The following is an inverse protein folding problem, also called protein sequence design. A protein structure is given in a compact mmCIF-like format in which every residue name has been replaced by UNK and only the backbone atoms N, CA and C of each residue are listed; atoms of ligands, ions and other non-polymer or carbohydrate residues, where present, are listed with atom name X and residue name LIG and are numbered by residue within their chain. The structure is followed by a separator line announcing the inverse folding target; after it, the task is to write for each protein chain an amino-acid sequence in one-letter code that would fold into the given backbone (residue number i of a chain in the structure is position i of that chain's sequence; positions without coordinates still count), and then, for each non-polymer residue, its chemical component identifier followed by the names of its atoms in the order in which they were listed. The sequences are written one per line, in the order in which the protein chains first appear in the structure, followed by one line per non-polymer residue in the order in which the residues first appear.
data_IF_843400662789
#
_entry.id   IF_843400662789
#
_cell.length_a   1.000
_cell.length_b   1.000
_cell.length_c   1.000
_cell.angle_alpha   90.00
_cell.angle_beta   90.00
_cell.angle_gamma   90.00
#
_symmetry.space_group_name_H-M   'P 1'
#
loop_
_entity.id
_entity.type
_entity.pdbx_description
1 polymer ?
#
# COMPACT_ATOMS: atom_id res chain seq x y z
N UNK A 1 -4.60 11.05 10.20
CA UNK A 1 -4.79 11.08 9.64
C UNK A 1 -5.13 12.37 8.54
N UNK A 2 -5.88 12.97 7.20
CA UNK A 2 -5.59 14.31 6.65
C UNK A 2 -6.43 14.33 5.27
N UNK A 3 -6.48 15.27 5.19
CA UNK A 3 -7.66 15.78 3.61
C UNK A 3 -6.59 17.14 3.03
N UNK A 4 -6.08 16.61 2.04
CA UNK A 4 -4.96 17.55 1.02
C UNK A 4 -5.72 18.15 -0.21
N UNK A 5 -7.06 17.69 -0.51
CA UNK A 5 -7.43 17.55 -1.88
C UNK A 5 -8.86 18.77 -1.48
N UNK A 6 -9.91 18.09 -0.79
CA UNK A 6 -10.73 18.75 -0.99
C UNK A 6 -11.30 20.20 -0.35
N UNK A 7 -10.79 20.34 0.41
CA UNK A 7 -10.51 21.57 1.10
C UNK A 7 -11.59 22.01 2.22
N UNK A 8 -12.60 20.36 2.46
CA UNK A 8 -13.14 20.81 3.47
C UNK A 8 -13.05 20.23 4.76
N UNK A 9 -14.00 21.12 5.81
CA UNK A 9 -13.54 20.80 7.58
C UNK A 9 -13.64 19.03 8.14
N UNK A 10 -14.53 18.71 7.22
CA UNK A 10 -15.33 17.45 8.08
C UNK A 10 -15.12 16.37 7.12
N UNK A 11 -14.04 16.20 5.63
CA UNK A 11 -13.75 14.95 5.46
C UNK A 11 -13.07 13.64 6.07
N UNK A 12 -12.33 14.32 7.14
CA UNK A 12 -11.73 13.60 8.06
C UNK A 12 -12.27 12.66 9.02
N UNK A 13 -12.89 13.91 10.09
CA UNK A 13 -13.89 13.59 11.12
C UNK A 13 -15.03 12.67 10.62
N UNK A 14 -16.17 12.98 9.45
CA UNK A 14 -16.96 12.56 8.64
C UNK A 14 -16.32 10.67 8.34
N UNK A 15 -15.72 10.40 8.12
CA UNK A 15 -14.58 9.54 7.29
C UNK A 15 -15.83 8.79 6.22
N UNK A 16 -16.39 9.98 5.38
CA UNK A 16 -16.73 9.72 3.98
C UNK A 16 -15.82 10.52 2.83
N UNK A 17 -15.86 9.63 2.18
CA UNK A 17 -15.55 9.50 0.95
C UNK A 17 -13.86 8.91 1.08
N UNK A 18 -12.96 9.18 -0.67
CA UNK A 18 -12.09 8.20 -0.66
C UNK A 18 -10.60 9.09 -0.56
N UNK A 19 -11.04 10.44 0.06
CA UNK A 19 -9.79 11.36 1.04
C UNK A 19 -9.45 11.52 2.14
N UNK A 20 -10.60 10.79 3.11
CA UNK A 20 -10.98 11.05 4.29
C UNK A 20 -10.06 9.55 5.23
N UNK A 21 -9.31 8.97 4.17
CA UNK A 21 -8.45 7.56 4.42
C UNK A 21 -7.29 7.95 4.20
N UNK A 22 -6.56 8.39 3.83
CA UNK A 22 -5.30 9.41 3.81
C UNK A 22 -4.85 9.13 5.07
N UNK A 23 -3.41 8.06 5.03
CA UNK A 23 -2.99 7.83 6.84
C UNK A 23 -1.42 8.00 6.00
N UNK A 24 -0.54 9.07 6.77
CA UNK A 24 0.82 8.84 7.39
C UNK A 24 1.07 8.54 8.03
N UNK A 25 1.81 6.97 8.17
CA UNK A 25 2.70 6.59 9.70
C UNK A 25 4.15 7.15 9.39
N UNK A 26 4.22 7.59 10.66
CA UNK A 26 5.46 8.94 10.80
C UNK A 26 6.62 8.25 12.12
N UNK A 27 7.34 7.33 11.97
CA UNK A 27 8.25 7.08 13.32
C UNK A 27 8.94 8.40 13.82
N UNK A 28 8.43 8.52 15.25
CA UNK A 28 9.34 9.33 15.63
C UNK A 28 10.91 9.76 15.92
N UNK A 29 11.18 8.73 15.71
CA UNK A 29 12.86 9.19 15.21
C UNK A 29 13.65 9.04 14.14
N UNK A 30 12.24 9.10 12.79
CA UNK A 30 13.16 9.23 11.09
C UNK A 30 12.28 10.40 11.13
N UNK A 31 11.48 11.03 11.64
CA UNK A 31 10.73 12.70 11.66
C UNK A 31 11.87 13.48 10.58
N UNK A 32 12.90 13.43 11.08
CA UNK A 32 13.89 13.98 10.07
C UNK A 32 14.00 14.05 8.91
N UNK A 33 13.73 12.85 8.32
CA UNK A 33 13.88 12.65 6.92
C UNK A 33 13.24 12.74 6.26
N UNK A 34 11.78 13.40 6.40
CA UNK A 34 10.40 13.95 5.75
C UNK A 34 10.49 15.23 4.91
N UNK A 35 10.52 14.74 3.18
CA UNK A 35 10.49 15.71 2.65
C UNK A 35 9.49 16.89 2.59
N UNK A 36 7.97 16.53 2.83
CA UNK A 36 7.14 17.39 2.59
C UNK A 36 7.16 18.46 3.97
N UNK A 37 7.53 19.86 3.59
CA UNK A 37 7.58 20.75 4.37
C UNK A 37 6.55 21.02 5.44
N UNK A 38 5.35 20.57 5.30
CA UNK A 38 3.79 20.52 5.71
C UNK A 38 4.06 19.81 6.79
N UNK A 39 4.49 18.17 6.76
CA UNK A 39 4.10 17.39 7.73
C UNK A 39 5.77 17.84 8.72
N UNK A 40 6.81 18.10 8.06
CA UNK A 40 7.62 18.85 8.85
C UNK A 40 7.41 19.89 10.18
N UNK A 41 6.71 20.89 9.30
CA UNK A 41 6.28 22.03 10.66
C UNK A 41 5.06 20.87 11.34
N UNK A 42 4.34 20.34 10.71
CA UNK A 42 3.25 19.65 12.07
C UNK A 42 4.04 18.96 12.98
N UNK A 43 5.32 18.33 12.42
CA UNK A 43 5.92 17.61 13.84
C UNK A 43 6.30 18.19 14.43
N UNK A 44 7.24 19.39 14.35
CA UNK A 44 7.51 20.27 15.09
C UNK A 44 6.77 20.76 15.92
N UNK A 45 5.28 21.12 15.57
CA UNK A 45 4.53 21.51 16.04
C UNK A 45 3.93 20.61 17.00
N UNK A 46 3.80 19.67 16.74
CA UNK A 46 3.57 18.15 17.86
C UNK A 46 4.33 18.22 19.14
N UNK A 47 5.71 17.81 18.93
CA UNK A 47 6.61 18.12 19.78
C UNK A 47 6.57 19.45 21.07
N UNK A 48 6.26 20.42 20.22
CA UNK A 48 6.71 21.77 21.24
C UNK A 48 4.94 21.23 21.89
N UNK A 49 4.18 20.99 21.87
CA UNK A 49 2.56 20.59 22.43
C UNK A 49 2.79 19.68 23.32
N UNK A 50 3.61 18.52 22.95
CA UNK A 50 3.79 17.23 23.81
C UNK A 50 4.74 18.11 24.90
N UNK A 51 5.48 18.46 24.57
CA UNK A 51 6.42 19.45 25.69
C UNK A 51 5.77 20.05 26.57
N UNK A 52 4.54 20.87 26.17
CA UNK A 52 3.74 21.93 26.56
C UNK A 52 3.02 21.25 27.78
N UNK A 53 2.48 20.14 27.34
CA UNK A 53 1.39 19.40 27.97
C UNK A 53 1.96 18.38 29.08
N UNK A 54 3.36 18.09 28.61
CA UNK A 54 3.61 16.77 29.38
C UNK A 54 3.23 15.26 29.16
N UNK A 55 2.97 15.01 27.96
CA UNK A 55 2.60 13.92 27.64
C UNK A 55 2.76 13.77 26.04
N UNK A 56 3.42 12.65 26.00
CA UNK A 56 4.30 11.75 24.48
C UNK A 56 3.08 11.09 23.74
N UNK A 57 1.87 11.12 24.09
CA UNK A 57 0.64 10.59 23.27
C UNK A 57 -0.37 11.72 23.17
N UNK A 58 -0.41 12.12 22.27
CA UNK A 58 -1.40 12.95 21.74
C UNK A 58 -2.51 12.53 21.16
N UNK A 59 -3.50 13.02 21.13
CA UNK A 59 -4.40 13.15 20.02
C UNK A 59 -5.08 14.53 19.60
N UNK A 60 -4.59 14.92 18.28
CA UNK A 60 -4.73 16.29 18.10
C UNK A 60 -5.75 16.29 16.79
N UNK A 61 -6.48 16.94 16.84
CA UNK A 61 -7.21 17.59 15.58
C UNK A 61 -6.79 19.34 15.02
N UNK A 62 -6.25 19.29 13.62
CA UNK A 62 -5.33 20.55 13.35
C UNK A 62 -6.12 20.97 11.77
N UNK A 63 -5.63 22.45 11.64
CA UNK A 63 -6.08 22.23 10.07
C UNK A 63 -4.64 23.47 9.73
N UNK A 64 -4.10 22.88 8.47
CA UNK A 64 -3.29 23.87 7.93
C UNK A 64 -3.51 24.60 6.59
N UNK A 65 -3.19 26.18 6.47
CA UNK A 65 -3.74 26.74 5.43
C UNK A 65 -2.25 26.93 4.34
N UNK A 66 -2.76 27.33 3.09
CA UNK A 66 -1.95 27.34 1.94
C UNK A 66 -0.14 28.17 2.70
N UNK A 67 -0.35 28.76 3.59
CA UNK A 67 0.74 29.45 3.92
C UNK A 67 1.42 28.83 5.10
N UNK A 68 1.34 27.54 5.18
CA UNK A 68 1.69 27.12 6.21
C UNK A 68 1.41 26.98 7.63
N UNK A 69 0.69 27.49 7.89
CA UNK A 69 0.13 27.65 9.26
C UNK A 69 -0.80 27.24 9.80
N UNK A 70 -0.66 26.27 10.73
CA UNK A 70 -0.96 25.46 11.36
C UNK A 70 -2.01 25.71 12.89
N UNK A 71 -2.93 25.48 12.42
CA UNK A 71 -4.39 25.92 13.85
C UNK A 71 -4.68 24.31 14.16
N UNK A 72 -4.57 24.83 15.69
CA UNK A 72 -5.01 23.75 16.57
C UNK A 72 -6.37 23.57 16.92
N UNK A 73 -7.26 22.58 16.82
CA UNK A 73 -8.97 22.76 17.05
C UNK A 73 -9.07 22.03 18.57
N UNK A 74 -8.24 20.96 18.16
CA UNK A 74 -8.34 20.24 19.49
C UNK A 74 -7.11 19.32 20.16
N UNK A 75 -6.96 19.34 21.65
CA UNK A 75 -5.85 18.16 22.09
C UNK A 75 -6.59 17.64 23.19
N UNK A 76 -5.89 16.22 22.79
CA UNK A 76 -6.85 15.01 24.39
C UNK A 76 -5.66 14.58 24.71
N UNK A 77 -4.96 14.03 25.83
CA UNK A 77 -3.69 12.92 25.70
C UNK A 77 -4.60 11.68 25.52
N UNK A 78 -3.86 10.68 24.84
CA UNK A 78 -4.07 9.69 24.57
C UNK A 78 -4.03 8.19 26.02
N UNK A 79 -4.91 7.91 26.75
CA UNK A 79 -4.84 7.08 27.78
C UNK A 79 -4.60 6.05 27.70
N UNK A 80 -4.59 5.52 26.60
CA UNK A 80 -3.86 4.02 26.50
C UNK A 80 -2.88 3.62 26.52
N UNK A 81 -2.14 2.69 27.61
CA UNK A 81 -0.82 2.58 27.73
C UNK A 81 0.15 1.41 27.09
N UNK A 82 0.11 1.82 25.42
CA UNK A 82 0.96 1.09 24.88
C UNK A 82 2.35 1.23 25.36
N UNK A 83 2.98 0.87 26.05
CA UNK A 83 4.41 1.13 26.72
C UNK A 83 5.41 0.37 25.20
N UNK A 84 5.54 1.14 24.38
CA UNK A 84 6.60 1.06 23.74
C UNK A 84 7.65 1.08 23.94
N UNK A 85 8.78 0.06 23.77
CA UNK A 85 9.77 -0.17 24.36
C UNK A 85 10.84 0.17 23.59
N UNK A 86 11.32 1.53 23.47
CA UNK A 86 12.68 2.57 23.26
C UNK A 86 13.57 1.59 23.02
N UNK A 87 13.97 0.71 23.50
CA UNK A 87 15.17 -0.36 23.31
C UNK A 87 15.30 -0.87 21.96
N UNK A 88 14.35 -0.79 20.98
CA UNK A 88 14.08 -1.72 20.07
C UNK A 88 14.20 -0.72 18.65
N UNK A 89 14.76 0.17 18.86
CA UNK A 89 14.83 1.22 17.62
C UNK A 89 16.30 1.15 16.67
N UNK A 90 16.97 0.51 17.28
CA UNK A 90 18.34 0.06 16.61
C UNK A 90 17.93 -1.39 15.31
N UNK A 91 17.33 -2.62 16.76
CA UNK A 91 16.61 -3.40 15.75
C UNK A 91 15.78 -3.09 14.96
N UNK A 92 14.70 -2.23 14.98
CA UNK A 92 13.58 -2.08 13.99
C UNK A 92 14.80 -1.49 12.71
N UNK A 93 15.50 -0.47 12.88
CA UNK A 93 15.80 -0.20 11.62
C UNK A 93 16.80 -1.08 10.58
N UNK A 94 17.49 -2.05 11.50
CA UNK A 94 18.21 -2.90 10.72
C UNK A 94 17.00 -3.81 10.47
N UNK A 95 16.13 -4.48 10.74
CA UNK A 95 14.83 -5.16 10.05
C UNK A 95 14.40 -4.09 9.14
N UNK A 96 14.07 -2.97 9.59
CA UNK A 96 13.58 -1.86 8.01
C UNK A 96 14.78 -1.98 6.52
N UNK A 97 15.71 -2.40 6.91
CA UNK A 97 16.84 -2.16 5.92
C UNK A 97 16.97 -3.74 5.39
N UNK A 98 16.34 -4.67 6.04
CA UNK A 98 16.91 -6.06 5.35
C UNK A 98 15.30 -6.13 4.75
N UNK A 99 14.09 -5.44 4.92
CA UNK A 99 12.55 -5.78 4.49
C UNK A 99 12.90 -4.91 3.18
N UNK A 100 13.43 -3.63 3.36
CA UNK A 100 13.29 -2.73 1.93
C UNK A 100 13.74 -3.52 0.83
N UNK A 101 15.49 -4.28 1.36
CA UNK A 101 16.39 -5.28 0.37
C UNK A 101 15.06 -6.26 -0.17
N UNK A 102 14.69 -7.00 0.83
CA UNK A 102 13.62 -8.02 0.34
C UNK A 102 12.37 -7.90 -0.79
N UNK A 103 11.74 -6.25 -0.39
CA UNK A 103 10.53 -5.86 -1.13
C UNK A 103 11.28 -5.23 -2.43
N UNK A 104 12.68 -4.79 -2.44
CA UNK A 104 13.23 -4.53 -3.84
C UNK A 104 13.35 -5.63 -4.78
N UNK A 105 13.72 -6.94 -3.99
CA UNK A 105 13.52 -8.07 -5.27
C UNK A 105 12.43 -8.10 -6.06
N UNK A 106 11.27 -7.76 -4.80
CA UNK A 106 9.44 -8.16 -5.97
C UNK A 106 9.55 -7.29 -6.93
N UNK A 107 10.17 -6.02 -6.93
CA UNK A 107 9.90 -4.62 -8.08
C UNK A 107 10.73 -5.41 -9.56
N UNK A 108 12.13 -6.34 -9.57
CA UNK A 108 12.56 -6.48 -10.05
C UNK A 108 12.19 -7.14 -11.31
N UNK A 109 12.25 -6.94 -12.83
CA UNK A 109 12.17 -7.19 -13.66
C UNK A 109 11.94 -9.35 -13.36
N UNK A 110 10.96 -10.08 -13.91
CA UNK A 110 10.83 -11.26 -13.85
C UNK A 110 10.74 -11.36 -15.00
N UNK A 111 11.73 -13.05 -14.95
CA UNK A 111 12.51 -14.02 -16.77
C UNK A 111 10.56 -14.19 -17.27
N UNK A 112 10.57 -14.10 -18.62
CA UNK A 112 9.23 -14.31 -19.51
C UNK A 112 7.78 -13.54 -18.86
N UNK A 113 8.30 -12.31 -17.90
CA UNK A 113 7.13 -11.58 -17.67
C UNK A 113 7.29 -10.32 -18.32
N UNK A 114 6.05 -9.63 -19.10
CA UNK A 114 6.65 -8.22 -19.86
C UNK A 114 6.08 -7.15 -19.12
N UNK A 115 6.86 -5.99 -18.80
CA UNK A 115 6.50 -4.98 -17.93
C UNK A 115 7.89 -4.87 -17.24
N UNK A 116 8.46 -4.09 -16.84
CA UNK A 116 9.89 -3.81 -16.20
C UNK A 116 8.91 -3.30 -14.58
N UNK A 117 8.34 -2.44 -14.43
CA UNK A 117 7.64 -2.41 -13.11
C UNK A 117 6.14 -2.94 -12.67
N UNK A 118 6.09 -2.77 -11.76
CA UNK A 118 5.13 -3.27 -10.97
C UNK A 118 4.61 -2.35 -10.17
N UNK A 119 2.91 -2.67 -9.42
CA UNK A 119 2.45 -2.03 -8.58
C UNK A 119 1.70 -3.29 -7.48
N UNK A 120 1.80 -3.15 -6.65
CA UNK A 120 1.41 -4.03 -5.40
C UNK A 120 -0.17 -3.68 -5.07
N UNK A 121 -1.23 -4.21 -4.75
CA UNK A 121 -2.58 -3.84 -4.38
C UNK A 121 -2.90 -4.53 -3.52
N UNK A 122 -4.00 -4.45 -3.08
CA UNK A 122 -4.47 -5.45 -1.69
C UNK A 122 -5.93 -6.06 -2.43
N UNK A 123 -6.60 -5.49 -3.38
CA UNK A 123 -7.76 -5.81 -4.17
C UNK A 123 -7.48 -6.18 -5.52
N UNK A 124 -6.50 -6.36 -6.42
CA UNK A 124 -6.45 -6.54 -7.75
C UNK A 124 -7.48 -7.97 -7.49
N UNK A 125 -7.37 -8.51 -9.33
CA UNK A 125 -7.90 -9.79 -9.11
C UNK A 125 -8.36 -10.37 -8.03
N UNK A 126 -7.80 -11.58 -7.40
CA UNK A 126 -8.40 -12.39 -6.54
C UNK A 126 -9.08 -11.75 -5.07
N UNK A 127 -8.61 -10.44 -5.15
CA UNK A 127 -9.50 -9.96 -3.69
C UNK A 127 -8.89 -10.43 -2.79
N UNK A 128 -7.60 -10.19 -2.21
CA UNK A 128 -7.28 -11.49 -1.18
C UNK A 128 -7.63 -10.64 0.34
N UNK A 129 -7.63 -8.92 0.11
CA UNK A 129 -8.13 -8.54 1.08
C UNK A 129 -9.83 -8.65 1.13
N UNK A 130 -10.25 -8.62 0.30
CA UNK A 130 -12.06 -9.14 1.22
C UNK A 130 -12.14 -10.44 1.43
N UNK A 131 -11.53 -11.47 0.65
CA UNK A 131 -11.28 -12.88 1.15
C UNK A 131 -10.79 -13.52 2.32
N UNK A 132 -9.73 -13.39 2.77
CA UNK A 132 -8.99 -13.23 4.18
C UNK A 132 -8.41 -11.92 4.87
N UNK A 133 -9.34 -10.94 4.83
CA UNK A 133 -8.95 -10.00 5.71
C UNK A 133 -7.77 -9.17 5.41
N UNK A 134 -7.32 -7.70 5.92
CA UNK A 134 -6.44 -7.10 5.96
C UNK A 134 -5.20 -7.58 6.93
N UNK A 135 -5.63 -8.00 7.95
CA UNK A 135 -4.33 -8.49 8.45
C UNK A 135 -4.80 -10.34 9.03
N UNK A 136 -4.66 -10.99 7.79
CA UNK A 136 -4.90 -12.68 7.97
C UNK A 136 -4.51 -13.33 9.06
N UNK A 137 -5.02 -14.10 9.64
CA UNK A 137 -4.46 -15.41 10.03
C UNK A 137 -3.32 -16.37 9.86
N UNK A 138 -2.45 -16.71 9.92
CA UNK A 138 -1.27 -17.63 9.20
C UNK A 138 -2.11 -18.51 8.12
N UNK A 139 -3.11 -19.48 9.40
CA UNK A 139 -3.83 -20.40 8.60
C UNK A 139 -4.58 -20.14 7.21
N UNK A 140 -5.28 -18.97 7.64
CA UNK A 140 -6.32 -18.12 6.34
C UNK A 140 -4.89 -18.02 4.53
N UNK A 141 -3.89 -17.23 5.31
CA UNK A 141 -3.20 -17.04 4.49
C UNK A 141 -2.27 -18.39 3.57
N UNK A 142 -2.56 -19.45 4.43
CA UNK A 142 -1.46 -20.56 4.12
C UNK A 142 -3.01 -21.48 3.02
N UNK A 143 -3.86 -21.53 3.33
CA UNK A 143 -4.92 -21.92 2.35
C UNK A 143 -5.20 -21.16 1.14
N UNK A 144 -5.01 -19.71 1.30
CA UNK A 144 -5.44 -19.17 0.23
C UNK A 144 -4.08 -19.15 -0.65
N UNK A 145 -3.55 -18.78 -0.36
CA UNK A 145 -1.86 -19.25 -0.73
C UNK A 145 -2.07 -20.95 -1.77
N UNK A 146 -2.38 -22.20 -0.79
CA UNK A 146 -2.77 -23.09 -1.57
C UNK A 146 -4.10 -23.37 -2.60
N UNK A 147 -5.09 -22.89 -2.49
CA UNK A 147 -6.27 -22.92 -2.81
C UNK A 147 -6.06 -22.04 -4.40
N UNK A 148 -5.71 -20.86 -4.51
CA UNK A 148 -5.74 -20.02 -5.54
C UNK A 148 -4.40 -19.41 -5.64
N UNK A 149 -3.75 -18.65 -5.00
CA UNK A 149 -2.58 -17.55 -5.29
C UNK A 149 -1.21 -18.03 -5.82
N UNK A 150 -0.29 -19.38 -5.07
CA UNK A 150 0.41 -19.82 -5.96
C UNK A 150 0.58 -20.45 -6.87
N UNK A 151 -0.08 -21.47 -7.07
CA UNK A 151 -0.34 -22.10 -8.69
C UNK A 151 -1.55 -22.11 -9.15
N UNK A 152 -2.73 -22.40 -8.46
CA UNK A 152 -4.24 -23.04 -9.23
C UNK A 152 -4.82 -21.54 -10.14
N UNK A 153 -4.60 -20.16 -10.05
CA UNK A 153 -5.12 -19.10 -11.01
C UNK A 153 -4.36 -19.34 -12.03
N UNK A 154 -2.87 -19.08 -12.12
CA UNK A 154 -1.98 -19.75 -13.00
C UNK A 154 -2.61 -20.47 -14.15
N UNK A 155 -2.62 -21.98 -13.77
CA UNK A 155 -2.94 -22.94 -14.33
C UNK A 155 -4.50 -22.85 -14.89
N UNK A 156 -5.70 -22.05 -14.15
CA UNK A 156 -6.90 -22.03 -14.72
C UNK A 156 -6.84 -20.91 -15.68
N UNK A 157 -6.03 -20.33 -15.88
CA UNK A 157 -5.78 -18.81 -17.22
C UNK A 157 -4.84 -19.24 -18.28
N UNK A 158 -4.02 -20.55 -17.68
CA UNK A 158 -3.28 -21.38 -18.74
C UNK A 158 -4.23 -22.18 -19.23
N UNK A 159 -5.81 -22.46 -18.90
CA UNK A 159 -5.96 -23.66 -19.23
C UNK A 159 -7.37 -22.93 -20.76
N UNK A 160 -7.69 -21.38 -20.08
CA UNK A 160 -8.26 -20.78 -20.96
C UNK A 160 -7.94 -20.09 -22.05
N UNK A 161 -6.35 -20.69 -22.50
CA UNK A 161 -5.56 -19.97 -23.50
C UNK A 161 -5.04 -18.86 -23.23
N UNK A 162 -4.79 -18.26 -22.03
CA UNK A 162 -3.74 -17.42 -21.32
C UNK A 162 -2.16 -18.24 -21.48
N UNK A 163 -1.11 -16.53 -21.03
CA UNK A 163 -0.10 -17.17 -20.57
C UNK A 163 0.12 -17.68 -19.45
N UNK A 164 0.98 -18.55 -19.77
CA UNK A 164 1.09 -19.97 -18.59
C UNK A 164 2.27 -19.15 -17.14
N UNK A 165 1.77 -18.98 -16.39
CA UNK A 165 2.40 -18.30 -15.46
C UNK A 165 2.94 -19.12 -14.19
N UNK A 166 2.66 -20.51 -14.18
CA UNK A 166 2.65 -21.19 -12.85
C UNK A 166 3.80 -21.40 -12.05
N UNK A 167 4.87 -20.95 -12.74
CA UNK A 167 6.08 -21.03 -11.95
C UNK A 167 6.46 -19.30 -11.03
N UNK A 168 5.06 -18.41 -11.16
CA UNK A 168 4.94 -17.17 -10.53
C UNK A 168 4.17 -17.71 -9.23
N UNK A 169 4.72 -17.39 -8.13
CA UNK A 169 3.47 -16.53 -6.94
C UNK A 169 3.21 -14.78 -7.24
N UNK A 170 1.55 -15.19 -6.94
CA UNK A 170 0.81 -14.02 -7.73
C UNK A 170 1.04 -13.18 -5.92
N UNK A 171 0.66 -13.79 -5.03
CA UNK A 171 0.39 -12.95 -3.60
C UNK A 171 1.67 -13.24 -2.64
N UNK A 172 2.04 -11.53 -2.23
CA UNK A 172 2.73 -11.35 -1.25
C UNK A 172 2.17 -10.85 -0.19
N UNK A 173 2.90 -11.23 1.08
CA UNK A 173 2.69 -10.80 2.24
C UNK A 173 4.11 -9.91 2.57
N UNK A 174 3.19 -8.46 2.65
CA UNK A 174 4.05 -7.23 3.20
C UNK A 174 3.42 -6.80 4.06
N UNK A 175 4.53 -6.83 5.73
CA UNK A 175 3.90 -5.66 6.63
C UNK A 175 2.78 -6.69 7.31
N UNK A 176 2.45 -7.78 7.18
CA UNK A 176 1.50 -8.86 7.30
C UNK A 176 0.18 -8.37 6.74
N UNK A 177 0.16 -8.02 6.07
CA UNK A 177 -0.95 -7.51 4.86
C UNK A 177 -0.76 -8.52 3.39
N UNK A 178 -1.98 -9.03 2.26
CA UNK A 178 -1.62 -9.54 1.36
C UNK A 178 -1.68 -8.68 0.33
N UNK A 179 -1.26 -8.65 -0.85
CA UNK A 179 -1.04 -8.05 -1.63
C UNK A 179 -0.68 -8.73 -2.84
N UNK A 180 -1.33 -8.58 -4.19
CA UNK A 180 -1.30 -8.62 -5.38
C UNK A 180 -0.22 -8.23 -6.36
N UNK A 181 0.69 -8.90 -6.85
CA UNK A 181 1.77 -8.29 -7.78
C UNK A 181 1.10 -8.03 -9.50
N UNK A 182 0.50 -6.92 -9.89
CA UNK A 182 -0.13 -6.24 -10.93
C UNK A 182 0.57 -6.88 -12.05
N UNK A 183 1.95 -6.57 -12.28
CA UNK A 183 2.27 -7.19 -13.43
C UNK A 183 2.41 -8.17 -13.58
N UNK A 184 1.97 -9.67 -12.52
CA UNK A 184 1.59 -10.50 -12.80
C UNK A 184 0.52 -11.30 -13.50
N UNK A 185 -0.50 -10.72 -12.63
CA UNK A 185 -1.97 -10.12 -12.76
C UNK A 185 -2.49 -9.73 -14.39
N UNK A 186 -1.44 -8.74 -15.11
CA UNK A 186 -1.80 -8.45 -16.50
C UNK A 186 -1.52 -9.35 -17.09
N UNK A 187 -0.26 -9.90 -16.89
CA UNK A 187 0.92 -10.55 -17.56
C UNK A 187 -0.29 -12.16 -17.77
N UNK A 188 -1.33 -12.51 -16.84
CA UNK A 188 -1.85 -13.24 -16.70
C UNK A 188 -3.47 -13.54 -17.65
N UNK A 189 -3.80 -12.55 -18.12
CA UNK A 189 -4.69 -11.77 -19.36
C UNK A 189 -4.07 -12.14 -20.27
N UNK A 190 -3.27 -11.81 -20.75
CA UNK A 190 -2.40 -11.80 -22.03
C UNK A 190 -2.62 -13.13 -22.72
N UNK A 191 -3.45 -13.26 -23.80
CA UNK A 191 -3.31 -14.94 -24.80
C UNK A 191 -1.99 -15.27 -24.74
N UNK A 192 -1.91 -16.69 -25.03
CA UNK A 192 -0.63 -17.23 -24.99
C UNK A 192 0.13 -16.67 -26.36
N UNK A 193 -0.40 -17.07 -27.36
CA UNK A 193 0.15 -16.18 -28.61
C UNK A 193 0.29 -15.22 -29.27
N UNK A 194 -0.12 -13.95 -27.66
CA UNK A 194 -0.21 -12.74 -28.58
C UNK A 194 1.25 -12.43 -28.94
N UNK A 195 1.61 -11.24 -29.56
CA UNK A 195 2.53 -10.84 -29.73
C UNK A 195 3.44 -10.15 -28.83
N UNK A 196 5.16 -10.01 -28.32
CA UNK A 196 5.49 -9.22 -27.11
C UNK A 196 5.53 -7.97 -27.17
N UNK A 197 5.48 -7.07 -28.55
CA UNK A 197 5.37 -5.58 -28.35
C UNK A 197 4.15 -5.21 -28.06
N UNK A 198 3.04 -6.02 -28.17
CA UNK A 198 1.71 -5.70 -28.37
C UNK A 198 1.02 -5.78 -26.42
N UNK A 199 1.52 -7.33 -25.91
CA UNK A 199 1.87 -7.55 -24.34
C UNK A 199 2.55 -6.25 -23.90
N UNK A 200 4.03 -5.88 -24.49
CA UNK A 200 4.41 -5.00 -22.99
C UNK A 200 3.65 -3.61 -23.65
N UNK A 201 2.58 -3.00 -24.44
CA UNK A 201 1.64 -2.26 -24.36
C UNK A 201 0.61 -2.03 -23.22
N UNK A 202 0.25 -3.64 -23.55
CA UNK A 202 -1.06 -3.49 -22.75
C UNK A 202 -0.69 -3.69 -21.17
N UNK A 203 0.30 -4.33 -20.91
CA UNK A 203 1.27 -4.19 -19.28
C UNK A 203 1.31 -2.80 -19.11
N UNK A 204 2.00 -2.32 -19.66
CA UNK A 204 2.69 -0.95 -19.36
C UNK A 204 1.47 0.12 -18.94
N UNK A 205 0.31 0.41 -19.98
CA UNK A 205 -0.75 0.93 -20.24
C UNK A 205 -1.60 0.40 -18.85
N UNK A 206 -1.32 -0.71 -18.29
CA UNK A 206 -2.72 -1.03 -17.16
C UNK A 206 -1.85 -0.58 -15.51
N UNK A 207 -0.25 -0.72 -16.03
CA UNK A 207 0.53 -0.61 -14.89
C UNK A 207 0.54 1.41 -14.45
N UNK A 208 0.57 1.68 -15.58
CA UNK A 208 0.63 3.60 -15.85
C UNK A 208 -0.55 3.86 -15.41
N UNK A 209 -2.32 3.09 -15.95
CA UNK A 209 -3.10 3.68 -15.44
C UNK A 209 -3.44 3.25 -13.79
N UNK A 210 -2.90 2.43 -13.32
CA UNK A 210 -3.30 2.32 -11.69
C UNK A 210 -2.25 2.93 -10.75
N UNK A 211 -0.95 3.62 -11.49
CA UNK A 211 -0.51 4.78 -11.08
C UNK A 211 -0.91 5.85 -11.20
N UNK A 212 -1.66 6.42 -11.98
CA UNK A 212 -2.31 7.74 -12.29
C UNK A 212 -3.70 7.55 -11.92
N UNK A 213 -4.17 6.33 -11.51
CA UNK A 213 -5.98 6.52 -10.87
C UNK A 213 -5.86 4.81 -9.92
N UNK A 214 -5.13 5.36 -9.01
CA UNK A 214 -5.40 4.28 -7.81
C UNK A 214 -6.46 2.95 -7.56
N UNK A 215 -7.72 4.27 -7.52
CA UNK A 215 -8.93 3.62 -7.84
C UNK A 215 -8.89 2.56 -8.38
N UNK A 216 -8.60 2.59 -9.58
CA UNK A 216 -8.63 1.36 -10.27
C UNK A 216 -8.27 -0.30 -10.11
N UNK A 217 -7.83 -0.01 -8.95
CA UNK A 217 -7.42 -1.51 -8.59
C UNK A 217 -7.56 -2.41 -7.92
N UNK A 218 -9.17 -2.45 -8.07
CA UNK A 218 -9.97 -3.68 -8.08
C UNK A 218 -11.07 -3.65 -9.06
N UNK A 219 -10.20 -3.02 -10.01
CA UNK A 219 -11.44 -2.59 -11.55
C UNK A 219 -10.50 -2.94 -12.85
N UNK A 220 -8.62 -2.96 -13.01
CA UNK A 220 -8.30 -3.11 -13.43
C UNK A 220 -7.93 -4.05 -14.74
N UNK A 221 -8.45 -5.67 -14.16
CA UNK A 221 -8.32 -6.50 -14.78
C UNK A 221 -9.55 -6.50 -16.38
N UNK A 222 -10.67 -5.70 -15.77
CA UNK A 222 -11.97 -5.44 -16.74
C UNK A 222 -11.40 -4.83 -17.73
N UNK A 223 -10.34 -3.91 -17.52
CA UNK A 223 -10.52 -2.45 -18.13
C UNK A 223 -9.50 -3.16 -19.60
N UNK A 224 -8.64 -4.69 -19.29
CA UNK A 224 -7.96 -4.90 -20.08
C UNK A 224 -8.61 -6.16 -20.95
N UNK A 225 -9.45 -6.60 -20.36
CA UNK A 225 -10.63 -7.90 -21.10
C UNK A 225 -11.35 -7.05 -22.37
N UNK A 226 -11.85 -5.89 -21.88
CA UNK A 226 -12.42 -5.38 -22.92
C UNK A 226 -11.41 -5.29 -24.44
#
# INVERSE_FOLDING_TARGET
NYDDVTGKTNTVTSGLGHYSNRILYIHKQVSNNIKSQRFKKLINFTKKLEKKIGSNSLDIEFAINNKLQIYLLQVRPISTSSKWNITDNIKINSKIKIFEKKIGKLFEPKKNIVGKNTIFGNMPDWNPVEIIGKYPSQLSVSLYKYLITDNIWAKARSIMGYKNLTKHKLMHMICGQPYIDTRLSLNSFLPSNVNQNISKKIVSHGINMLKKFPYFHDKIEFEISK
#
